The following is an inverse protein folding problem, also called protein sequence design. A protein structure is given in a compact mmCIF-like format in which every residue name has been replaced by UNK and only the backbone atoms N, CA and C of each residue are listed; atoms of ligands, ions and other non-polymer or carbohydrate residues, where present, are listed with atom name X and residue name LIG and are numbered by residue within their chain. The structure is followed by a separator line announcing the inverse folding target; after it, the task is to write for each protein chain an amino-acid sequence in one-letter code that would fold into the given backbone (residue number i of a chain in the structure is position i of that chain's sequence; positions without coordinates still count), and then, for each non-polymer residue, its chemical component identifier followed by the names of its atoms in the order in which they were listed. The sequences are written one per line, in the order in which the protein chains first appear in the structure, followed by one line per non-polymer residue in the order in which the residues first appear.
data_IF_845839472801
#
_entry.id   IF_845839472801
#
_cell.length_a   1.000
_cell.length_b   1.000
_cell.length_c   1.000
_cell.angle_alpha   90.00
_cell.angle_beta   90.00
_cell.angle_gamma   90.00
#
_symmetry.space_group_name_H-M   'P 1'
#
loop_
_entity.id
_entity.type
_entity.pdbx_description
1 polymer ?
#
# COMPACT_ATOMS: atom_id res chain seq x y z
N UNK A 1 -1.03 -13.37 1.10
CA UNK A 1 -1.12 -11.71 1.58
C UNK A 1 -1.82 -11.21 2.62
N UNK A 2 -2.75 -11.82 3.63
CA UNK A 2 -3.98 -11.25 3.50
C UNK A 2 -3.53 -11.42 5.35
N UNK A 3 -1.68 -12.23 5.88
CA UNK A 3 -1.62 -11.87 7.13
C UNK A 3 -0.43 -11.14 7.23
N UNK A 4 0.45 -10.14 6.66
CA UNK A 4 1.25 -9.52 6.73
C UNK A 4 0.98 -8.52 8.12
N UNK A 5 1.79 -8.21 8.37
CA UNK A 5 1.85 -7.43 9.33
C UNK A 5 2.79 -6.22 9.67
N UNK A 6 2.47 -5.53 10.03
CA UNK A 6 3.41 -4.53 10.58
C UNK A 6 4.22 -4.32 12.02
N UNK A 7 5.63 -4.49 12.44
CA UNK A 7 5.88 -3.89 13.74
C UNK A 7 5.56 -2.26 13.59
N UNK A 8 4.86 -1.72 14.63
CA UNK A 8 4.58 -0.21 15.32
C UNK A 8 5.62 0.20 16.50
N UNK A 9 5.41 -0.45 17.32
CA UNK A 9 6.57 -0.25 18.62
C UNK A 9 7.92 0.04 17.92
N UNK A 10 8.54 -0.33 16.42
CA UNK A 10 10.09 -0.48 17.12
C UNK A 10 10.35 0.71 15.42
N UNK A 11 9.83 1.48 15.08
CA UNK A 11 10.67 2.11 13.71
C UNK A 11 11.63 2.63 13.58
N UNK A 12 11.88 2.26 12.64
CA UNK A 12 13.33 2.81 12.05
C UNK A 12 13.41 4.69 11.73
N UNK A 13 13.99 4.57 12.34
CA UNK A 13 14.70 6.27 12.32
C UNK A 13 16.01 6.51 11.00
N UNK A 14 16.10 7.14 10.26
CA UNK A 14 17.09 7.81 9.49
C UNK A 14 17.19 8.83 9.51
N UNK A 15 18.55 9.64 9.53
CA UNK A 15 18.90 11.14 9.46
C UNK A 15 19.95 11.15 8.43
N UNK A 16 19.15 11.07 7.09
CA UNK A 16 20.29 10.75 5.70
C UNK A 16 21.84 12.13 5.92
N UNK A 17 21.23 13.77 5.97
CA UNK A 17 22.16 13.74 6.05
C UNK A 17 23.35 14.07 7.33
N UNK A 18 23.16 13.19 8.06
CA UNK A 18 24.09 12.84 9.31
C UNK A 18 25.01 11.40 8.55
N UNK A 19 23.98 10.61 8.33
CA UNK A 19 23.64 9.31 7.74
C UNK A 19 23.94 8.81 8.99
N UNK A 20 22.97 9.01 9.55
CA UNK A 20 22.94 7.86 11.01
C UNK A 20 21.38 7.29 10.56
N UNK A 21 21.13 5.66 11.46
CA UNK A 21 20.27 4.72 11.31
C UNK A 21 19.88 4.51 12.39
N UNK A 22 18.81 4.63 12.92
CA UNK A 22 18.30 3.31 14.20
C UNK A 22 16.96 2.83 14.48
N UNK A 23 17.07 1.97 15.10
CA UNK A 23 15.86 1.35 15.49
C UNK A 23 15.08 1.83 16.93
N UNK A 24 14.34 2.74 17.06
CA UNK A 24 13.69 3.45 18.65
C UNK A 24 12.77 2.30 18.96
N UNK A 25 12.90 1.60 20.21
CA UNK A 25 11.42 1.06 21.15
C UNK A 25 11.07 1.94 21.36
N UNK A 26 9.57 1.81 21.32
CA UNK A 26 8.74 3.21 22.17
C UNK A 26 8.38 2.07 23.44
N UNK A 27 8.64 2.81 24.46
CA UNK A 27 8.32 1.62 25.56
C UNK A 27 6.54 2.01 25.89
N UNK A 28 6.20 0.98 26.16
CA UNK A 28 4.38 1.17 27.09
C UNK A 28 3.68 1.85 25.89
N UNK A 29 2.25 1.63 26.20
CA UNK A 29 1.48 2.48 25.20
C UNK A 29 0.57 1.64 23.91
N UNK A 30 -0.37 2.15 22.91
CA UNK A 30 -0.58 1.62 22.30
C UNK A 30 0.06 0.85 20.96
N UNK A 31 0.76 0.50 20.65
CA UNK A 31 1.85 0.13 19.57
C UNK A 31 2.47 -0.95 19.95
N UNK A 32 2.20 -2.11 19.15
CA UNK A 32 2.66 -3.14 19.22
C UNK A 32 3.65 -4.12 18.49
N UNK A 33 4.11 -5.08 18.71
CA UNK A 33 5.21 -5.26 17.30
C UNK A 33 4.42 -6.31 16.30
N UNK A 34 3.07 -6.33 16.22
CA UNK A 34 2.07 -6.59 15.39
C UNK A 34 0.68 -6.32 15.22
N UNK A 35 0.68 -5.19 14.01
CA UNK A 35 -0.07 -4.98 13.57
C UNK A 35 -0.84 -5.56 11.90
N UNK A 36 -1.88 -5.51 11.92
CA UNK A 36 -2.10 -6.50 10.59
C UNK A 36 -2.19 -4.86 9.48
N UNK A 37 -1.40 -5.47 8.33
CA UNK A 37 -1.72 -4.30 7.53
C UNK A 37 -2.58 -3.82 6.61
N UNK A 38 -3.34 -5.02 6.30
CA UNK A 38 -4.40 -4.81 5.33
C UNK A 38 -5.83 -5.02 5.99
N UNK A 39 -5.61 -5.57 7.14
CA UNK A 39 -7.33 -5.68 8.36
C UNK A 39 -8.23 -6.21 7.17
N UNK A 40 -9.23 -5.68 7.48
CA UNK A 40 -10.81 -6.02 6.99
C UNK A 40 -10.86 -5.59 5.49
N UNK A 41 -10.02 -4.60 5.37
CA UNK A 41 -10.35 -3.34 4.38
C UNK A 41 -9.94 -4.40 3.23
N UNK A 42 -9.04 -5.66 2.99
CA UNK A 42 -8.55 -6.63 1.90
C UNK A 42 -9.95 -7.34 1.88
N UNK A 43 -10.34 -7.75 2.29
CA UNK A 43 -11.53 -8.77 2.15
C UNK A 43 -12.60 -7.88 1.61
N UNK A 44 -13.11 -6.90 1.99
CA UNK A 44 -13.78 -5.79 1.08
C UNK A 44 -13.14 -5.17 -0.34
N UNK A 45 -11.90 -5.36 -0.27
CA UNK A 45 -12.03 -4.64 -1.77
C UNK A 45 -11.67 -6.47 -2.87
N UNK A 46 -11.65 -6.88 -2.32
CA UNK A 46 -11.90 -9.03 -3.00
C UNK A 46 -13.32 -8.70 -3.27
N UNK A 47 -14.05 -8.73 -2.48
CA UNK A 47 -15.93 -8.91 -2.81
C UNK A 47 -16.16 -8.06 -3.62
N UNK A 48 -15.36 -6.21 -3.54
CA UNK A 48 -16.08 -5.33 -4.53
C UNK A 48 -15.16 -5.63 -6.15
N UNK A 49 -14.33 -6.64 -6.15
CA UNK A 49 -13.96 -7.29 -7.47
C UNK A 49 -14.32 -8.21 -8.28
N UNK A 50 -15.46 -8.79 -7.98
CA UNK A 50 -15.84 -9.92 -8.31
C UNK A 50 -16.64 -9.32 -10.08
N UNK A 51 -16.53 -10.36 -10.88
CA UNK A 51 -16.53 -9.70 -12.31
C UNK A 51 -17.64 -9.53 -12.60
N UNK A 52 -18.94 -9.10 -12.06
CA UNK A 52 -20.13 -9.13 -12.53
C UNK A 52 -20.54 -7.34 -13.11
N UNK A 53 -19.65 -6.78 -12.52
CA UNK A 53 -19.73 -5.25 -13.07
C UNK A 53 -19.05 -5.04 -13.97
N UNK A 54 -17.62 -5.84 -14.39
CA UNK A 54 -16.48 -4.87 -15.38
C UNK A 54 -17.28 -5.39 -16.79
N UNK A 55 -18.22 -5.40 -17.55
CA UNK A 55 -18.29 -5.52 -18.45
C UNK A 55 -19.44 -4.16 -18.94
N UNK A 56 -19.31 -3.27 -18.15
CA UNK A 56 -20.39 -2.30 -18.46
C UNK A 56 -19.32 -0.83 -18.22
N UNK A 57 -18.03 -0.78 -18.29
CA UNK A 57 -17.23 0.05 -18.23
C UNK A 57 -16.15 0.55 -19.37
N UNK A 58 -16.33 -0.86 -20.41
CA UNK A 58 -15.39 -1.10 -21.32
C UNK A 58 -15.59 -0.03 -22.48
N UNK A 59 -16.92 0.68 -22.64
CA UNK A 59 -16.85 1.25 -23.69
C UNK A 59 -16.27 2.91 -22.98
N UNK A 60 -15.99 2.90 -22.14
CA UNK A 60 -15.97 4.75 -21.71
C UNK A 60 -14.32 4.80 -21.53
N UNK A 61 -13.42 3.87 -21.66
CA UNK A 61 -11.95 3.47 -21.48
C UNK A 61 -10.60 3.83 -22.90
N UNK A 62 -11.72 3.29 -23.79
CA UNK A 62 -10.68 3.17 -24.82
C UNK A 62 -9.82 4.68 -25.28
N UNK A 63 -10.58 5.63 -24.98
CA UNK A 63 -10.49 7.22 -25.48
C UNK A 63 -8.58 7.85 -24.91
N UNK A 64 -8.50 7.33 -23.74
CA UNK A 64 -7.49 8.49 -22.85
C UNK A 64 -6.23 6.88 -22.65
N UNK A 65 -6.35 6.03 -22.96
CA UNK A 65 -4.97 5.53 -22.47
C UNK A 65 -4.16 5.55 -23.75
N UNK A 66 -4.30 6.24 -25.03
CA UNK A 66 -3.01 6.15 -26.09
C UNK A 66 -1.97 7.66 -25.97
N UNK A 67 -2.26 8.31 -24.90
CA UNK A 67 -1.62 9.53 -24.92
C UNK A 67 -0.54 9.46 -23.96
N UNK A 68 -0.23 8.24 -22.93
CA UNK A 68 0.73 8.71 -21.70
C UNK A 68 2.09 7.73 -22.19
N UNK A 69 2.08 7.12 -23.32
CA UNK A 69 3.17 5.72 -23.22
C UNK A 69 4.14 6.26 -24.07
N UNK A 70 4.35 7.49 -24.60
CA UNK A 70 5.17 7.85 -25.64
C UNK A 70 6.44 8.96 -25.07
N UNK A 71 6.68 9.07 -23.56
CA UNK A 71 6.94 10.11 -23.39
C UNK A 71 8.05 9.74 -22.24
N UNK A 72 8.89 8.37 -22.20
CA UNK A 72 9.96 7.73 -21.36
C UNK A 72 10.68 6.55 -22.38
N UNK A 73 11.04 7.47 -23.31
CA UNK A 73 12.21 6.58 -24.28
C UNK A 73 12.95 8.21 -25.22
N UNK A 74 13.72 8.51 -24.47
CA UNK A 74 14.89 9.29 -25.23
C UNK A 74 15.91 9.19 -24.03
#
# INVERSE_FOLDING_TARGET
MKDVTINLQGPLLFNPEKRLGLQFIIPDGKYSTRHLLFGDKLKEMIKRSHPARLLKNSNKFRNSVSAYTSRCAE
#
